data_IF_391014724556
#
_entry.id   IF_391014724556
#
_cell.length_a   1.000
_cell.length_b   1.000
_cell.length_c   1.000
_cell.angle_alpha   90.00
_cell.angle_beta   90.00
_cell.angle_gamma   90.00
#
_symmetry.space_group_name_H-M   'P 1'
#
loop_
_entity.id
_entity.type
_entity.pdbx_description
1 polymer ?
2 non-polymer ?
3 non-polymer ?
4 water ?
#
# COMPACT_ATOMS: atom_id res chain seq x y z
N UNK A 21 2.21 7.24 8.18
CA UNK A 21 0.78 7.49 8.46
C UNK A 21 0.64 8.63 9.45
N UNK A 22 -0.06 9.68 9.04
CA UNK A 22 -0.33 10.88 9.84
C UNK A 22 -1.73 10.87 10.44
N UNK A 23 -1.80 11.14 11.76
CA UNK A 23 -3.07 11.20 12.46
C UNK A 23 -3.71 9.85 12.67
N UNK A 24 -2.92 8.77 12.59
CA UNK A 24 -3.51 7.46 12.89
C UNK A 24 -3.21 6.98 14.30
N UNK A 25 -3.15 5.65 14.43
CA UNK A 25 -2.91 5.02 15.73
C UNK A 25 -2.06 3.78 15.51
N UNK A 26 -1.37 3.29 16.53
CA UNK A 26 -0.65 2.02 16.36
C UNK A 26 -1.58 0.87 16.05
N UNK A 27 -1.36 0.14 14.94
CA UNK A 27 -2.22 -0.98 14.63
C UNK A 27 -2.19 -2.01 15.75
N UNK A 28 -3.28 -2.72 16.00
CA UNK A 28 -3.11 -3.91 16.86
C UNK A 28 -2.08 -4.79 16.15
N UNK A 29 -1.02 -5.22 16.82
CA UNK A 29 0.01 -6.02 16.15
C UNK A 29 -0.57 -7.20 15.39
N UNK A 30 -0.12 -7.35 14.15
CA UNK A 30 -0.48 -8.40 13.21
C UNK A 30 -1.95 -8.42 12.82
N UNK A 31 -2.66 -7.29 13.07
CA UNK A 31 -4.03 -7.20 12.57
C UNK A 31 -4.07 -6.92 11.08
N UNK A 32 -2.94 -6.56 10.48
CA UNK A 32 -2.84 -6.39 9.04
C UNK A 32 -1.81 -7.37 8.49
N UNK A 33 -2.06 -8.67 8.57
CA UNK A 33 -0.99 -9.65 8.31
C UNK A 33 -0.58 -9.79 6.85
N UNK A 34 -1.22 -9.08 5.93
CA UNK A 34 -0.78 -8.97 4.55
C UNK A 34 0.28 -7.89 4.39
N UNK A 35 0.44 -7.01 5.38
CA UNK A 35 1.35 -5.88 5.24
C UNK A 35 2.80 -6.39 5.22
N UNK A 36 3.53 -5.98 4.20
CA UNK A 36 4.97 -6.27 4.20
C UNK A 36 5.75 -4.97 4.12
N UNK A 37 7.03 -5.06 4.49
CA UNK A 37 8.00 -3.98 4.36
C UNK A 37 8.93 -4.33 3.21
N UNK A 38 9.18 -3.46 2.25
CA UNK A 38 10.19 -3.66 1.22
C UNK A 38 11.51 -3.03 1.69
N UNK A 39 12.57 -3.85 1.63
CA UNK A 39 13.82 -3.44 2.28
C UNK A 39 14.99 -3.59 1.30
N UNK A 40 15.85 -2.55 1.29
CA UNK A 40 17.04 -2.56 0.46
C UNK A 40 18.21 -2.08 1.30
N UNK A 41 18.32 -2.60 2.51
CA UNK A 41 19.29 -2.08 3.47
C UNK A 41 18.59 -1.29 4.57
N UNK A 42 17.29 -1.03 4.37
CA UNK A 42 16.45 -0.18 5.18
C UNK A 42 15.01 -0.32 4.63
N UNK A 43 13.99 0.01 5.40
CA UNK A 43 12.62 0.08 4.87
C UNK A 43 12.47 1.22 3.89
N UNK A 44 11.83 1.02 2.75
CA UNK A 44 11.61 2.21 1.92
C UNK A 44 10.19 2.21 1.36
N UNK A 45 9.46 1.11 1.44
CA UNK A 45 8.12 1.10 0.87
C UNK A 45 7.32 -0.03 1.52
N UNK A 46 5.99 0.03 1.44
CA UNK A 46 5.15 -1.09 1.88
C UNK A 46 4.77 -1.95 0.71
N UNK A 47 3.97 -2.99 1.00
CA UNK A 47 3.34 -3.86 0.02
C UNK A 47 2.32 -4.79 0.70
N UNK A 48 1.64 -5.57 -0.10
CA UNK A 48 0.63 -6.50 0.41
C UNK A 48 0.77 -7.87 -0.20
N UNK A 49 0.84 -8.89 0.70
CA UNK A 49 0.85 -10.26 0.23
C UNK A 49 -0.52 -10.66 -0.31
N UNK A 50 -0.59 -11.22 -1.50
CA UNK A 50 -1.90 -11.57 -2.07
C UNK A 50 -2.06 -13.07 -2.26
N UNK A 51 -0.94 -13.79 -2.17
CA UNK A 51 -0.97 -15.25 -2.03
C UNK A 51 0.40 -15.69 -1.53
N UNK A 52 0.63 -17.01 -1.47
CA UNK A 52 1.92 -17.35 -0.85
C UNK A 52 3.12 -16.96 -1.70
N UNK A 53 2.97 -16.64 -2.97
CA UNK A 53 4.12 -16.33 -3.79
C UNK A 53 4.23 -14.88 -4.26
N UNK A 54 3.21 -14.06 -4.05
CA UNK A 54 3.22 -12.73 -4.69
C UNK A 54 2.79 -11.61 -3.75
N UNK A 55 3.40 -10.44 -3.93
CA UNK A 55 3.14 -9.18 -3.24
C UNK A 55 2.74 -8.10 -4.25
N UNK A 56 1.72 -7.33 -3.89
CA UNK A 56 1.36 -6.14 -4.68
C UNK A 56 1.88 -4.89 -3.99
N UNK A 57 2.50 -4.00 -4.79
CA UNK A 57 3.04 -2.74 -4.30
C UNK A 57 2.85 -1.67 -5.38
N UNK A 58 3.61 -0.59 -5.24
CA UNK A 58 3.48 0.55 -6.17
C UNK A 58 4.62 0.54 -7.17
N UNK A 59 4.34 0.74 -8.44
CA UNK A 59 5.42 0.84 -9.42
C UNK A 59 6.48 1.88 -9.06
N UNK A 60 6.13 2.96 -8.39
CA UNK A 60 7.14 3.98 -8.13
C UNK A 60 8.10 3.50 -7.04
N UNK A 61 7.79 2.36 -6.41
CA UNK A 61 8.67 1.76 -5.42
C UNK A 61 9.63 0.78 -6.09
N UNK A 62 9.62 0.68 -7.41
CA UNK A 62 10.44 -0.30 -8.10
C UNK A 62 11.92 -0.24 -7.70
N UNK A 63 12.50 -1.39 -7.37
CA UNK A 63 13.95 -1.63 -7.43
C UNK A 63 14.10 -3.03 -8.06
N UNK A 64 15.18 -3.36 -8.74
CA UNK A 64 15.21 -4.61 -9.49
C UNK A 64 15.25 -5.86 -8.60
N UNK A 65 15.67 -5.66 -7.37
CA UNK A 65 15.62 -6.70 -6.36
C UNK A 65 15.38 -6.08 -5.00
N UNK A 66 14.49 -6.73 -4.25
CA UNK A 66 14.20 -6.24 -2.92
C UNK A 66 14.06 -7.43 -1.97
N UNK A 67 14.21 -7.14 -0.69
CA UNK A 67 13.89 -8.12 0.34
C UNK A 67 12.50 -7.81 0.90
N UNK A 68 11.62 -8.81 0.80
CA UNK A 68 10.29 -8.63 1.38
C UNK A 68 10.28 -9.13 2.83
N UNK A 69 9.84 -8.29 3.73
CA UNK A 69 9.82 -8.61 5.16
C UNK A 69 8.37 -8.74 5.60
N UNK A 70 7.99 -9.95 5.96
CA UNK A 70 6.60 -10.27 6.33
C UNK A 70 6.51 -10.52 7.82
N UNK A 71 5.31 -10.46 8.40
CA UNK A 71 5.25 -10.83 9.82
C UNK A 71 5.84 -9.78 10.71
N UNK A 72 5.92 -8.52 10.27
CA UNK A 72 6.45 -7.44 11.07
C UNK A 72 5.39 -6.64 11.83
N UNK A 73 5.73 -6.19 13.02
CA UNK A 73 5.04 -5.13 13.71
C UNK A 73 6.01 -3.98 13.97
N UNK A 74 7.06 -4.23 14.75
CA UNK A 74 8.13 -3.25 14.99
C UNK A 74 9.29 -3.58 14.06
N UNK A 75 9.58 -2.75 13.04
CA UNK A 75 10.57 -3.13 12.03
C UNK A 75 12.01 -2.98 12.53
N UNK A 76 12.17 -2.42 13.71
CA UNK A 76 13.45 -2.24 14.38
C UNK A 76 13.78 -3.35 15.36
N UNK A 77 12.83 -4.19 15.72
CA UNK A 77 13.02 -5.21 16.75
C UNK A 77 12.69 -6.58 16.21
N UNK A 78 13.53 -7.58 16.54
CA UNK A 78 13.25 -8.93 16.07
C UNK A 78 12.22 -9.54 17.01
N UNK A 79 11.03 -9.87 16.52
CA UNK A 79 9.91 -10.28 17.35
C UNK A 79 9.71 -11.78 17.30
N UNK A 80 10.24 -12.40 16.25
CA UNK A 80 10.13 -13.85 16.13
C UNK A 80 9.03 -14.29 15.18
N UNK A 81 8.25 -13.32 14.71
CA UNK A 81 7.19 -13.52 13.75
C UNK A 81 7.58 -13.26 12.31
N UNK A 82 8.81 -12.76 12.12
CA UNK A 82 9.19 -12.32 10.78
C UNK A 82 9.60 -13.42 9.85
N UNK A 83 9.38 -13.19 8.55
CA UNK A 83 9.96 -13.90 7.45
C UNK A 83 10.62 -12.89 6.50
N UNK A 84 11.88 -13.10 6.14
CA UNK A 84 12.53 -12.19 5.19
C UNK A 84 12.77 -13.01 3.93
N UNK A 85 12.22 -12.62 2.80
CA UNK A 85 12.32 -13.39 1.57
C UNK A 85 12.74 -12.47 0.44
N UNK A 86 13.83 -12.80 -0.25
CA UNK A 86 14.23 -12.01 -1.40
C UNK A 86 13.20 -12.13 -2.53
N UNK A 87 13.12 -11.08 -3.35
CA UNK A 87 12.30 -11.18 -4.55
C UNK A 87 13.02 -12.04 -5.59
N UNK A 88 12.26 -12.67 -6.47
CA UNK A 88 12.85 -13.26 -7.66
C UNK A 88 12.43 -12.49 -8.91
N UNK A 89 11.28 -11.82 -8.85
CA UNK A 89 10.83 -11.06 -10.01
C UNK A 89 10.25 -9.74 -9.49
N UNK A 90 10.51 -8.64 -10.20
CA UNK A 90 9.85 -7.37 -9.78
C UNK A 90 9.22 -6.84 -11.06
N UNK A 91 7.90 -6.73 -11.11
CA UNK A 91 7.22 -6.45 -12.38
C UNK A 91 6.40 -5.17 -12.27
N UNK A 92 6.94 -4.12 -12.88
CA UNK A 92 6.17 -2.89 -12.97
C UNK A 92 4.99 -3.02 -13.91
N UNK A 93 3.84 -2.35 -13.60
CA UNK A 93 2.84 -2.29 -14.65
C UNK A 93 3.44 -1.67 -15.91
N UNK A 94 3.15 -2.32 -17.02
CA UNK A 94 3.72 -1.91 -18.32
C UNK A 94 3.39 -0.48 -18.66
N UNK A 95 2.29 0.04 -18.11
CA UNK A 95 1.95 1.40 -18.59
C UNK A 95 2.12 2.44 -17.50
N UNK A 96 2.98 2.15 -16.51
CA UNK A 96 3.32 3.12 -15.50
C UNK A 96 3.85 4.40 -16.14
N UNK A 97 3.39 5.55 -15.64
CA UNK A 97 3.85 6.83 -16.18
C UNK A 97 4.11 7.84 -15.08
N UNK A 98 5.31 8.45 -15.02
CA UNK A 98 5.53 9.41 -13.94
C UNK A 98 4.92 10.79 -14.16
N UNK A 99 4.25 11.06 -15.28
CA UNK A 99 3.74 12.42 -15.46
C UNK A 99 2.71 12.71 -14.37
N UNK A 100 1.95 11.68 -14.06
CA UNK A 100 0.73 11.63 -13.29
C UNK A 100 0.84 10.55 -12.19
N UNK A 101 1.97 9.86 -12.22
CA UNK A 101 2.09 8.66 -11.39
C UNK A 101 0.95 7.71 -11.77
N UNK A 102 0.70 7.51 -13.05
CA UNK A 102 -0.45 6.69 -13.49
C UNK A 102 -0.06 5.24 -13.50
N UNK A 103 -1.00 4.32 -13.28
CA UNK A 103 -0.79 2.87 -13.27
C UNK A 103 0.27 2.51 -12.24
N UNK A 104 0.13 3.03 -11.03
CA UNK A 104 1.16 2.92 -10.01
C UNK A 104 1.03 1.60 -9.25
N UNK A 105 1.29 0.51 -9.96
CA UNK A 105 1.13 -0.85 -9.45
C UNK A 105 2.22 -1.81 -9.91
N UNK A 106 2.70 -2.64 -8.98
CA UNK A 106 3.80 -3.55 -9.29
C UNK A 106 3.57 -4.90 -8.62
N UNK A 107 4.05 -5.95 -9.24
CA UNK A 107 3.98 -7.27 -8.64
C UNK A 107 5.39 -7.72 -8.23
N UNK A 108 5.52 -8.32 -7.06
CA UNK A 108 6.81 -8.88 -6.63
C UNK A 108 6.60 -10.38 -6.40
N UNK A 109 7.36 -11.20 -7.13
CA UNK A 109 7.34 -12.64 -6.89
C UNK A 109 8.38 -13.00 -5.83
N UNK A 110 7.96 -13.82 -4.87
CA UNK A 110 8.86 -14.23 -3.80
C UNK A 110 9.76 -15.36 -4.27
N UNK A 111 11.05 -15.33 -3.93
CA UNK A 111 11.91 -16.41 -4.43
C UNK A 111 11.60 -17.76 -3.82
N UNK A 112 10.93 -17.75 -2.69
CA UNK A 112 10.37 -18.98 -2.10
C UNK A 112 9.01 -18.64 -1.51
N UNK A 113 8.05 -19.55 -1.44
CA UNK A 113 6.74 -19.20 -0.90
C UNK A 113 6.81 -18.78 0.57
N UNK A 114 5.98 -17.81 0.94
CA UNK A 114 5.81 -17.44 2.33
C UNK A 114 5.05 -18.56 3.05
N UNK A 115 5.40 -18.72 4.32
CA UNK A 115 4.66 -19.62 5.18
C UNK A 115 3.53 -18.84 5.83
N UNK A 116 2.32 -19.32 5.53
CA UNK A 116 1.13 -18.65 6.05
C UNK A 116 0.83 -19.14 7.45
N UNK A 117 0.57 -18.20 8.35
CA UNK A 117 0.48 -18.58 9.77
C UNK A 117 -0.18 -17.51 10.59
N UNK A 118 -0.04 -17.41 11.89
CA UNK A 118 -0.69 -16.36 12.66
C UNK A 118 -0.33 -14.95 12.18
N UNK A 119 0.91 -14.80 11.73
CA UNK A 119 1.45 -13.45 11.50
C UNK A 119 1.52 -13.05 10.04
N UNK A 120 1.34 -14.00 9.14
CA UNK A 120 1.50 -13.81 7.70
C UNK A 120 0.33 -14.43 6.95
N UNK A 121 -0.56 -13.63 6.36
CA UNK A 121 -1.77 -14.07 5.69
C UNK A 121 -2.07 -13.13 4.52
N UNK A 122 -2.43 -13.67 3.38
CA UNK A 122 -2.69 -12.84 2.20
C UNK A 122 -4.03 -12.11 2.30
N UNK A 123 -4.08 -10.97 1.59
CA UNK A 123 -5.35 -10.25 1.47
C UNK A 123 -5.92 -10.50 0.09
N UNK A 124 -7.26 -10.56 0.10
CA UNK A 124 -7.99 -10.82 -1.14
C UNK A 124 -7.97 -9.63 -2.10
N UNK A 125 -7.95 -9.97 -3.38
CA UNK A 125 -8.07 -8.94 -4.41
C UNK A 125 -9.56 -8.61 -4.49
N UNK A 126 -9.88 -7.42 -4.97
CA UNK A 126 -11.28 -6.97 -4.96
C UNK A 126 -12.24 -7.79 -5.79
N UNK A 127 -13.45 -7.97 -5.24
CA UNK A 127 -14.58 -8.56 -5.95
C UNK A 127 -15.46 -7.47 -6.56
N UNK A 128 -15.15 -6.21 -6.29
CA UNK A 128 -15.82 -5.04 -6.84
C UNK A 128 -14.96 -3.81 -6.67
N UNK A 129 -15.32 -2.70 -7.27
CA UNK A 129 -14.67 -1.44 -6.95
C UNK A 129 -15.47 -0.75 -5.85
N UNK A 130 -14.89 -0.50 -4.69
CA UNK A 130 -15.65 0.10 -3.60
C UNK A 130 -16.17 1.49 -3.95
N UNK A 131 -17.42 1.77 -3.58
CA UNK A 131 -18.00 3.10 -3.84
C UNK A 131 -17.51 4.20 -2.92
N UNK A 132 -17.68 5.44 -3.37
CA UNK A 132 -17.45 6.61 -2.57
C UNK A 132 -18.15 6.50 -1.21
N UNK A 133 -17.45 6.90 -0.17
CA UNK A 133 -17.83 6.95 1.21
C UNK A 133 -17.55 5.66 1.97
N UNK A 134 -17.11 4.61 1.27
CA UNK A 134 -16.68 3.40 1.96
C UNK A 134 -15.55 3.71 2.94
N UNK A 135 -15.62 3.26 4.20
CA UNK A 135 -14.54 3.45 5.16
C UNK A 135 -13.55 2.29 5.00
N UNK A 136 -12.28 2.68 4.91
CA UNK A 136 -11.18 1.75 4.69
C UNK A 136 -10.08 1.93 5.72
N UNK A 137 -9.11 1.02 5.71
CA UNK A 137 -7.95 1.16 6.59
C UNK A 137 -6.68 1.26 5.71
N UNK A 138 -5.81 2.20 6.02
CA UNK A 138 -4.47 2.25 5.36
C UNK A 138 -3.46 2.05 6.46
N UNK A 139 -2.31 1.45 6.12
CA UNK A 139 -1.33 1.19 7.16
C UNK A 139 0.10 1.37 6.61
N UNK A 140 1.03 1.61 7.52
CA UNK A 140 2.42 1.71 7.09
C UNK A 140 3.37 2.20 8.17
N UNK A 141 4.68 2.15 7.81
CA UNK A 141 5.74 2.61 8.68
C UNK A 141 6.33 3.93 8.19
N UNK A 142 5.54 4.69 7.42
CA UNK A 142 5.96 5.97 6.92
C UNK A 142 5.90 7.07 7.96
N UNK A 143 6.27 8.28 7.55
CA UNK A 143 6.30 9.47 8.39
C UNK A 143 4.97 9.72 9.09
N UNK A 144 5.01 10.09 10.37
CA UNK A 144 3.78 10.28 11.14
C UNK A 144 3.50 11.76 11.43
N UNK A 145 4.45 12.62 11.15
CA UNK A 145 4.33 14.06 11.43
C UNK A 145 3.69 14.29 12.80
N UNK A 146 4.18 13.53 13.79
CA UNK A 146 3.60 13.50 15.12
C UNK A 146 4.66 13.40 16.20
N UNK A 147 4.46 14.14 17.29
CA UNK A 147 5.43 14.06 18.38
C UNK A 147 5.13 12.89 19.29
N UNK A 148 4.04 12.16 18.98
CA UNK A 148 3.71 11.04 19.89
C UNK A 148 3.52 9.70 19.18
N UNK A 149 3.35 9.62 17.88
CA UNK A 149 3.28 8.34 17.16
C UNK A 149 4.68 7.85 16.76
N UNK A 150 4.89 6.54 16.71
CA UNK A 150 6.17 5.90 16.41
C UNK A 150 6.10 5.12 15.11
N UNK A 151 6.70 5.65 14.05
CA UNK A 151 6.63 5.03 12.73
C UNK A 151 7.34 3.69 12.68
N UNK A 152 8.05 3.31 13.74
CA UNK A 152 8.74 2.01 13.75
C UNK A 152 7.71 0.90 14.01
N UNK A 153 6.59 1.28 14.60
CA UNK A 153 5.51 0.36 14.90
C UNK A 153 4.39 0.56 13.88
N UNK A 154 3.94 -0.49 13.25
CA UNK A 154 2.98 -0.32 12.16
C UNK A 154 1.78 0.52 12.59
N UNK A 155 1.55 1.56 11.78
CA UNK A 155 0.49 2.52 12.05
C UNK A 155 -0.70 2.24 11.14
N UNK A 156 -1.90 2.51 11.67
CA UNK A 156 -3.16 2.28 11.00
C UNK A 156 -4.00 3.56 11.00
N UNK A 157 -4.85 3.71 10.01
CA UNK A 157 -5.71 4.89 9.94
C UNK A 157 -6.95 4.53 9.13
N UNK A 158 -8.10 4.97 9.65
CA UNK A 158 -9.33 4.75 8.91
C UNK A 158 -9.58 5.97 8.00
N UNK A 159 -9.74 5.73 6.72
CA UNK A 159 -9.97 6.77 5.71
C UNK A 159 -11.14 6.40 4.81
N UNK A 160 -12.04 7.36 4.54
CA UNK A 160 -13.10 7.07 3.57
C UNK A 160 -12.73 7.39 2.13
N UNK A 161 -13.31 6.67 1.20
CA UNK A 161 -13.10 6.94 -0.21
C UNK A 161 -13.88 8.21 -0.58
N UNK A 162 -13.16 9.13 -1.18
CA UNK A 162 -13.79 10.39 -1.65
C UNK A 162 -14.34 10.21 -3.03
N UNK A 163 -15.27 11.10 -3.41
CA UNK A 163 -15.80 11.01 -4.76
C UNK A 163 -14.78 11.36 -5.83
N UNK A 164 -15.02 10.82 -7.03
CA UNK A 164 -14.17 11.17 -8.15
C UNK A 164 -14.18 12.70 -8.28
N UNK A 165 -15.37 13.29 -8.18
CA UNK A 165 -15.40 14.75 -8.39
C UNK A 165 -14.53 15.51 -7.40
N UNK A 166 -14.58 15.16 -6.11
CA UNK A 166 -13.73 15.83 -5.13
C UNK A 166 -12.25 15.54 -5.39
N UNK A 167 -11.99 14.32 -5.85
CA UNK A 167 -10.58 13.93 -6.14
C UNK A 167 -10.03 14.77 -7.28
N UNK A 168 -10.73 14.73 -8.41
CA UNK A 168 -10.34 15.56 -9.55
C UNK A 168 -10.33 17.03 -9.18
N UNK A 169 -11.31 17.51 -8.42
CA UNK A 169 -11.28 18.92 -8.06
C UNK A 169 -10.04 19.30 -7.29
N UNK A 170 -9.55 18.39 -6.43
CA UNK A 170 -8.32 18.65 -5.68
C UNK A 170 -7.09 18.70 -6.58
N UNK A 171 -7.06 17.87 -7.61
CA UNK A 171 -5.90 17.75 -8.50
C UNK A 171 -6.35 17.74 -9.95
N UNK A 172 -6.85 18.89 -10.46
CA UNK A 172 -7.54 18.88 -11.75
C UNK A 172 -6.80 18.26 -12.90
N UNK A 173 -7.42 17.28 -13.55
CA UNK A 173 -6.93 16.63 -14.75
C UNK A 173 -5.84 15.62 -14.46
N UNK A 174 -5.49 15.43 -13.19
CA UNK A 174 -4.40 14.49 -12.91
C UNK A 174 -4.93 13.15 -12.46
N UNK A 175 -6.23 13.08 -12.16
CA UNK A 175 -6.80 11.84 -11.61
C UNK A 175 -7.32 10.98 -12.73
N UNK A 176 -6.71 9.82 -12.96
CA UNK A 176 -7.10 8.92 -14.02
C UNK A 176 -8.04 7.83 -13.49
N UNK A 177 -8.46 6.99 -14.43
CA UNK A 177 -9.31 5.85 -14.12
C UNK A 177 -8.60 4.88 -13.14
N UNK A 178 -7.27 4.97 -13.09
CA UNK A 178 -6.53 4.03 -12.25
C UNK A 178 -6.24 4.57 -10.87
N UNK A 179 -6.93 5.64 -10.44
CA UNK A 179 -6.71 6.30 -9.17
C UNK A 179 -8.03 6.56 -8.43
N UNK A 180 -7.94 6.61 -7.11
CA UNK A 180 -9.01 7.17 -6.29
C UNK A 180 -8.37 7.93 -5.15
N UNK A 181 -9.10 8.92 -4.62
CA UNK A 181 -8.66 9.63 -3.43
C UNK A 181 -9.36 9.08 -2.18
N UNK A 182 -8.72 9.15 -1.05
CA UNK A 182 -9.33 8.74 0.23
C UNK A 182 -8.73 9.52 1.38
N UNK A 183 -9.48 9.81 2.43
CA UNK A 183 -8.94 10.64 3.51
C UNK A 183 -9.92 11.78 3.79
N UNK A 184 -9.39 12.93 4.17
CA UNK A 184 -10.17 14.02 4.73
C UNK A 184 -9.69 15.32 4.12
N UNK A 185 -10.58 16.01 3.39
CA UNK A 185 -10.13 17.24 2.75
C UNK A 185 -9.78 18.31 3.77
N UNK A 186 -10.24 18.20 5.02
CA UNK A 186 -9.90 19.20 6.02
C UNK A 186 -8.46 19.01 6.46
N UNK A 187 -7.87 17.87 6.13
CA UNK A 187 -6.49 17.62 6.49
C UNK A 187 -6.33 16.94 7.84
N UNK A 188 -5.06 16.67 8.17
CA UNK A 188 -4.66 16.14 9.46
C UNK A 188 -4.53 14.62 9.48
N UNK A 189 -5.10 13.90 8.53
CA UNK A 189 -5.09 12.43 8.55
C UNK A 189 -4.74 11.92 7.17
N UNK A 190 -3.60 11.21 6.98
CA UNK A 190 -3.24 10.86 5.61
C UNK A 190 -2.12 9.82 5.64
N UNK A 191 -1.89 9.24 4.47
CA UNK A 191 -0.68 8.41 4.33
C UNK A 191 0.44 9.39 3.96
N UNK A 192 1.69 8.92 4.04
CA UNK A 192 2.80 9.87 3.82
C UNK A 192 4.03 9.15 3.28
N UNK A 193 5.14 9.84 3.09
CA UNK A 193 6.38 9.20 2.62
C UNK A 193 6.73 7.98 3.48
N UNK A 194 7.09 6.89 2.82
CA UNK A 194 7.43 5.66 3.50
C UNK A 194 6.26 4.71 3.58
N UNK A 195 5.03 5.19 3.43
CA UNK A 195 3.86 4.33 3.34
C UNK A 195 3.61 3.81 1.95
N UNK A 196 4.26 4.42 0.94
CA UNK A 196 4.05 4.10 -0.46
C UNK A 196 4.11 2.60 -0.72
N UNK A 197 3.16 2.11 -1.54
CA UNK A 197 3.18 0.71 -1.92
C UNK A 197 2.32 -0.14 -0.95
N UNK A 198 2.04 0.40 0.22
CA UNK A 198 1.24 -0.28 1.24
C UNK A 198 -0.24 -0.32 0.89
N UNK A 199 -0.99 -1.09 1.69
CA UNK A 199 -2.41 -1.35 1.43
C UNK A 199 -3.39 -0.28 1.91
N UNK A 200 -4.46 -0.19 1.13
CA UNK A 200 -5.75 0.32 1.55
C UNK A 200 -6.74 -0.83 1.52
N UNK A 201 -7.20 -1.31 2.67
CA UNK A 201 -8.17 -2.39 2.72
C UNK A 201 -9.59 -1.85 2.96
N UNK A 202 -10.50 -2.30 2.12
CA UNK A 202 -11.91 -1.92 2.32
C UNK A 202 -12.74 -3.20 2.35
N UNK A 203 -13.47 -3.42 3.42
CA UNK A 203 -14.31 -4.62 3.60
C UNK A 203 -13.52 -5.88 3.26
N UNK A 204 -12.31 -5.90 3.85
CA UNK A 204 -11.42 -7.00 3.82
C UNK A 204 -10.85 -7.36 2.47
N UNK A 205 -10.79 -6.41 1.54
CA UNK A 205 -10.16 -6.65 0.24
C UNK A 205 -9.18 -5.51 -0.09
N UNK A 206 -8.14 -5.80 -0.86
CA UNK A 206 -7.16 -4.79 -1.23
C UNK A 206 -7.74 -3.86 -2.28
N UNK A 207 -8.31 -2.73 -1.87
CA UNK A 207 -8.85 -1.79 -2.90
C UNK A 207 -7.83 -0.76 -3.35
N UNK A 208 -6.85 -0.41 -2.52
CA UNK A 208 -5.92 0.66 -2.90
C UNK A 208 -4.46 0.30 -2.65
N UNK A 209 -3.57 0.96 -3.37
CA UNK A 209 -2.14 0.94 -3.08
C UNK A 209 -1.71 2.39 -2.80
N UNK A 210 -1.03 2.64 -1.69
CA UNK A 210 -0.55 4.01 -1.40
C UNK A 210 0.32 4.55 -2.51
N UNK A 211 -0.06 5.66 -3.15
CA UNK A 211 0.60 6.10 -4.37
C UNK A 211 1.18 7.50 -4.28
N UNK A 212 0.37 8.57 -4.19
CA UNK A 212 0.91 9.93 -4.14
C UNK A 212 -0.04 10.93 -3.50
N UNK A 213 0.44 12.16 -3.39
CA UNK A 213 -0.39 13.26 -2.89
C UNK A 213 0.44 14.54 -2.88
N UNK A 214 -0.15 15.72 -2.71
CA UNK A 214 0.66 16.92 -2.47
C UNK A 214 0.89 17.09 -0.98
N UNK A 215 2.13 16.90 -0.53
CA UNK A 215 2.42 16.88 0.89
C UNK A 215 1.73 15.69 1.55
N UNK A 216 1.48 15.81 2.83
CA UNK A 216 0.77 14.82 3.62
C UNK A 216 -0.16 15.55 4.58
N UNK A 217 -1.42 15.17 4.59
CA UNK A 217 -2.40 15.63 5.57
C UNK A 217 -2.65 17.12 5.47
N UNK A 218 -2.34 17.68 4.32
CA UNK A 218 -2.64 19.10 4.06
C UNK A 218 -4.08 19.26 3.61
N UNK A 219 -4.70 20.33 4.10
CA UNK A 219 -6.07 20.63 3.65
C UNK A 219 -6.13 20.75 2.13
N UNK A 220 -7.17 20.16 1.55
CA UNK A 220 -7.43 20.20 0.13
C UNK A 220 -6.53 19.30 -0.68
N UNK A 221 -5.68 18.53 -0.01
CA UNK A 221 -4.75 17.67 -0.75
C UNK A 221 -4.81 16.24 -0.24
N UNK A 222 -5.88 15.54 -0.59
CA UNK A 222 -6.08 14.19 -0.03
C UNK A 222 -5.11 13.19 -0.63
N UNK A 223 -4.91 12.06 0.03
CA UNK A 223 -4.06 11.02 -0.55
C UNK A 223 -4.66 10.41 -1.79
N UNK A 224 -3.82 9.99 -2.75
CA UNK A 224 -4.26 9.34 -3.96
C UNK A 224 -3.70 7.90 -3.95
N UNK A 225 -4.54 6.97 -4.37
CA UNK A 225 -4.28 5.54 -4.26
C UNK A 225 -4.45 4.88 -5.61
N UNK A 226 -3.63 3.90 -5.97
CA UNK A 226 -3.90 3.14 -7.17
C UNK A 226 -5.15 2.28 -6.95
N UNK A 227 -6.01 2.24 -7.95
CA UNK A 227 -7.34 1.63 -7.89
C UNK A 227 -7.24 0.18 -8.33
N UNK A 228 -6.96 -0.71 -7.36
CA UNK A 228 -6.59 -2.09 -7.66
C UNK A 228 -7.66 -2.83 -8.44
N UNK A 229 -8.93 -2.54 -8.12
CA UNK A 229 -10.00 -3.28 -8.80
C UNK A 229 -9.92 -3.19 -10.31
N UNK A 230 -9.36 -2.16 -10.97
CA UNK A 230 -9.36 -2.26 -12.44
C UNK A 230 -8.13 -2.94 -13.02
N UNK A 231 -7.22 -3.29 -12.12
CA UNK A 231 -6.05 -4.08 -12.50
C UNK A 231 -6.21 -5.60 -12.34
N UNK A 232 -7.38 -6.12 -11.96
CA UNK A 232 -7.41 -7.55 -11.62
C UNK A 232 -6.99 -8.45 -12.76
N UNK A 233 -7.34 -8.14 -14.02
CA UNK A 233 -6.96 -9.01 -15.12
C UNK A 233 -5.45 -8.98 -15.34
N UNK A 234 -4.85 -7.80 -15.23
CA UNK A 234 -3.37 -7.78 -15.35
C UNK A 234 -2.70 -8.55 -14.21
N UNK A 235 -3.21 -8.29 -13.00
CA UNK A 235 -2.64 -8.98 -11.83
C UNK A 235 -2.75 -10.50 -11.98
N UNK A 236 -3.97 -11.00 -12.24
CA UNK A 236 -4.09 -12.48 -12.23
C UNK A 236 -3.39 -13.07 -13.44
N UNK A 237 -3.42 -12.43 -14.62
CA UNK A 237 -2.66 -12.99 -15.73
C UNK A 237 -1.16 -13.02 -15.45
N UNK A 238 -0.68 -11.96 -14.78
CA UNK A 238 0.76 -11.96 -14.52
C UNK A 238 1.13 -13.05 -13.51
N UNK A 239 0.29 -13.24 -12.52
CA UNK A 239 0.60 -14.23 -11.48
C UNK A 239 0.41 -15.65 -11.98
N UNK A 240 -0.26 -15.83 -13.10
CA UNK A 240 -0.56 -17.15 -13.64
C UNK A 240 0.67 -17.69 -14.34
N UNK A 241 1.71 -16.86 -14.39
CA UNK A 241 2.93 -17.34 -15.06
C UNK A 241 3.95 -17.84 -14.03
N UNK A 242 4.70 -18.88 -14.41
CA UNK A 242 5.70 -19.44 -13.53
C UNK A 242 6.78 -20.18 -14.32
X LIG B 1 7.73 7.87 -0.99
X LIG B 1 6.79 7.29 -0.09
X LIG B 1 7.41 9.23 -1.19
X LIG B 1 9.03 7.81 -0.40
X LIG B 1 7.71 7.14 -2.22
X LIG C 1 15.56 -1.41 9.41
X LIG C 1 15.99 -2.17 10.53
X LIG C 1 14.61 -2.15 8.64
X LIG C 1 14.95 -0.20 9.86
X LIG C 1 16.68 -1.09 8.57
X LIG D 1 10.26 -6.92 13.77
#
# INVERSE_FOLDING_TARGET
MISLVFVLLIGAAFATEDDKIVGGYECKPYSQPHQVSLNSGYHFCGGSLVNENWVVSAAHCYKSRVEVRLGEHNIKVTEGSEQFISSSRVIRHPNYSSYNIDNDIMLIKLSKPATLNTYVQPVALPTSCAPAGTMCTVSGWGNTMSSTADSNKLQCLNIPILSYSDCNNSYPGMITNAMFCAGYLEGGKDSCQGDSGGPVVCNGELQGVVSWGYGCAEPGNPGVYAKVCIFNDWLTSTMASY
SO4 S O1 O2 O3 O4
SO4 S O1 O2 O3 O4
CA CA
#
